data_IF_920952988152
#
_entry.id   IF_920952988152
#
_cell.length_a   1.000
_cell.length_b   1.000
_cell.length_c   1.000
_cell.angle_alpha   90.00
_cell.angle_beta   90.00
_cell.angle_gamma   90.00
#
_symmetry.space_group_name_H-M   'P 1'
#
loop_
_entity.id
_entity.type
_entity.pdbx_description
1 polymer ?
#
# COMPACT_ATOMS: atom_id res chain seq x y z
N UNK A 1 9.63 2.42 -3.11
CA UNK A 1 8.39 1.81 -3.73
C UNK A 1 7.92 0.45 -2.52
N UNK A 2 6.92 0.71 -1.80
CA UNK A 2 6.85 -0.33 -0.81
C UNK A 2 6.79 -2.06 -1.54
N UNK A 3 6.03 -1.99 -2.50
CA UNK A 3 5.99 -3.55 -3.17
C UNK A 3 7.63 -3.87 -3.51
N UNK A 4 7.89 -2.64 -4.26
CA UNK A 4 9.43 -3.15 -4.91
C UNK A 4 10.31 -3.43 -3.42
N UNK A 5 10.19 -2.65 -2.15
CA UNK A 5 11.16 -3.06 -1.27
C UNK A 5 10.75 -4.79 -0.33
N UNK A 6 9.36 -5.11 -0.81
CA UNK A 6 8.39 -6.49 -0.41
C UNK A 6 8.99 -7.82 -1.21
N UNK A 7 9.26 -7.12 -2.86
CA UNK A 7 9.69 -8.22 -3.63
C UNK A 7 11.29 -8.24 -3.60
N UNK A 8 11.99 -7.40 -2.57
CA UNK A 8 13.56 -7.73 -2.78
C UNK A 8 13.56 -8.33 -1.10
N UNK A 9 12.44 -8.53 -0.31
CA UNK A 9 12.69 -9.28 0.69
C UNK A 9 11.68 -10.39 0.66
N UNK A 10 11.03 -10.70 -0.31
CA UNK A 10 11.09 -11.99 -0.59
C UNK A 10 11.95 -12.85 -1.48
N UNK A 11 12.68 -12.34 -2.28
CA UNK A 11 13.80 -12.85 -3.27
C UNK A 11 14.97 -13.11 -2.44
N UNK A 12 15.43 -12.37 -1.16
CA UNK A 12 16.47 -12.61 -0.35
C UNK A 12 15.74 -13.74 0.79
N UNK A 13 14.82 -13.97 0.91
CA UNK A 13 14.29 -15.26 1.71
C UNK A 13 13.14 -16.05 1.21
N UNK A 14 13.59 -16.69 -0.35
CA UNK A 14 13.07 -16.81 -0.92
C UNK A 14 12.69 -18.49 -0.25
N UNK A 15 13.69 -19.13 -0.55
CA UNK A 15 13.70 -20.89 0.13
C UNK A 15 12.81 -20.88 1.45
N UNK A 16 13.08 -20.35 2.40
CA UNK A 16 12.43 -20.16 3.28
C UNK A 16 10.81 -19.50 3.14
N UNK A 17 10.83 -18.77 2.21
CA UNK A 17 9.08 -18.51 1.44
C UNK A 17 8.76 -19.68 1.16
N UNK A 18 9.35 -20.40 0.08
CA UNK A 18 9.05 -22.13 -0.26
C UNK A 18 8.77 -22.79 0.86
N UNK A 19 9.73 -23.13 2.16
CA UNK A 19 9.44 -24.04 2.67
C UNK A 19 8.38 -23.62 3.83
N UNK A 20 7.64 -22.47 4.13
CA UNK A 20 6.49 -22.22 4.93
C UNK A 20 5.09 -22.26 4.03
N UNK A 21 5.26 -21.71 2.88
CA UNK A 21 4.11 -21.78 2.15
C UNK A 21 3.79 -22.88 0.77
N UNK A 22 4.98 -23.48 0.32
CA UNK A 22 5.67 -24.36 -0.46
C UNK A 22 5.61 -23.57 -2.07
N UNK A 23 6.11 -24.21 -3.08
CA UNK A 23 7.03 -23.43 -3.93
C UNK A 23 5.86 -23.06 -4.81
N UNK A 24 4.48 -23.39 -5.15
CA UNK A 24 3.19 -23.21 -5.81
C UNK A 24 3.23 -21.24 -5.38
N UNK A 25 2.82 -21.60 -4.22
CA UNK A 25 2.43 -20.12 -3.08
C UNK A 25 3.30 -18.90 -3.58
N UNK A 26 4.77 -19.20 -2.90
CA UNK A 26 5.72 -18.47 -3.10
C UNK A 26 5.90 -18.16 -4.53
N UNK A 27 5.96 -18.95 -5.80
CA UNK A 27 5.87 -18.64 -7.33
C UNK A 27 4.66 -17.26 -7.36
N UNK A 28 3.28 -17.35 -7.26
CA UNK A 28 2.00 -16.82 -7.28
C UNK A 28 2.60 -15.07 -6.42
N UNK A 29 2.91 -15.75 -5.41
CA UNK A 29 3.11 -14.09 -4.33
C UNK A 29 4.29 -13.22 -4.94
N UNK A 30 5.22 -14.09 -5.34
CA UNK A 30 6.27 -13.24 -6.30
C UNK A 30 6.00 -12.70 -7.18
N UNK A 31 4.61 -13.08 -8.34
CA UNK A 31 4.25 -12.89 -9.68
C UNK A 31 3.07 -11.65 -8.96
N UNK A 32 2.96 -12.03 -8.32
CA UNK A 32 1.08 -10.75 -7.46
C UNK A 32 2.14 -9.36 -7.03
N UNK A 33 3.54 -9.45 -6.48
CA UNK A 33 4.03 -8.27 -5.74
C UNK A 33 4.85 -7.59 -7.08
N UNK A 34 5.47 -8.50 -8.30
CA UNK A 34 6.25 -8.03 -8.82
C UNK A 34 4.94 -7.21 -10.09
N UNK A 35 4.49 -7.62 -10.27
CA UNK A 35 3.34 -7.09 -11.19
C UNK A 35 2.57 -6.48 -10.51
N UNK A 36 1.95 -5.89 -9.44
CA UNK A 36 1.73 -5.03 -8.56
C UNK A 36 2.54 -3.67 -8.66
N UNK A 37 3.22 -4.09 -8.20
CA UNK A 37 4.64 -3.05 -8.41
C UNK A 37 4.50 -2.46 -9.33
N UNK A 38 4.64 -2.53 -10.53
CA UNK A 38 4.78 -2.27 -12.17
C UNK A 38 3.23 -1.54 -11.95
N UNK A 39 2.34 -2.47 -11.63
CA UNK A 39 0.61 -1.55 -11.82
C UNK A 39 0.80 -0.24 -11.32
N UNK A 40 1.57 0.03 -9.97
CA UNK A 40 1.56 1.21 -9.35
C UNK A 40 2.05 2.27 -10.28
N UNK A 41 3.42 2.08 -11.04
CA UNK A 41 4.50 2.52 -11.56
C UNK A 41 3.49 3.14 -12.83
N UNK A 42 2.88 2.21 -13.68
CA UNK A 42 2.25 2.85 -14.28
C UNK A 42 0.67 3.34 -14.13
N UNK A 43 0.33 3.45 -12.98
CA UNK A 43 -0.97 4.46 -12.92
C UNK A 43 -2.11 3.26 -13.42
N UNK A 44 -2.13 1.98 -13.35
CA UNK A 44 -3.16 0.96 -13.76
C UNK A 44 -3.60 0.25 -12.44
N UNK A 45 -3.17 0.51 -11.48
CA UNK A 45 -3.78 0.51 -10.41
C UNK A 45 -3.53 1.37 -9.20
N UNK A 46 -4.23 2.20 -8.17
CA UNK A 46 -3.80 3.16 -7.42
C UNK A 46 -4.21 3.08 -6.28
N UNK A 47 -4.04 3.04 -4.61
CA UNK A 47 -4.74 3.22 -3.43
C UNK A 47 -5.53 4.98 -3.18
N UNK A 48 -6.48 4.88 -2.77
CA UNK A 48 -7.09 6.48 -2.42
C UNK A 48 -7.20 6.15 -0.65
N UNK A 49 -7.32 7.64 -0.06
CA UNK A 49 -7.20 7.61 0.80
C UNK A 49 -8.52 8.58 1.49
N UNK A 50 -9.81 8.37 1.30
CA UNK A 50 -10.79 9.30 1.17
C UNK A 50 -11.84 9.48 2.38
N UNK A 51 -11.89 10.96 2.98
CA UNK A 51 -12.23 11.46 3.95
C UNK A 51 -13.71 11.91 4.04
N UNK A 52 -14.79 10.86 4.15
CA UNK A 52 -16.10 11.36 4.54
C UNK A 52 -17.02 11.48 5.49
N UNK A 53 -17.95 12.04 5.57
CA UNK A 53 -18.89 12.66 6.68
C UNK A 53 -20.65 12.24 6.53
N UNK A 54 -20.97 12.05 7.34
CA UNK A 54 -22.40 12.12 7.31
C UNK A 54 -22.94 13.49 7.03
N UNK A 55 -23.87 13.34 6.16
CA UNK A 55 -24.39 14.28 5.17
C UNK A 55 -25.62 15.60 6.27
N UNK A 56 -26.02 14.89 7.28
CA UNK A 56 -26.61 15.61 8.19
C UNK A 56 -26.07 16.24 9.58
N UNK A 57 -25.38 17.67 9.68
CA UNK A 57 -24.37 17.96 10.57
C UNK A 57 -23.09 17.40 10.06
N UNK A 58 -22.69 17.35 9.27
CA UNK A 58 -21.34 16.45 9.02
C UNK A 58 -19.96 17.73 8.96
N UNK A 59 -19.72 17.43 9.90
CA UNK A 59 -18.14 18.53 9.95
C UNK A 59 -17.18 17.10 10.04
N UNK A 60 -16.17 17.63 9.12
CA UNK A 60 -15.27 16.30 9.21
C UNK A 60 -14.28 16.88 10.57
N UNK A 61 -13.72 18.37 10.72
CA UNK A 61 -12.94 18.61 12.05
C UNK A 61 -11.81 19.00 11.22
N UNK A 62 -11.27 18.91 9.86
CA UNK A 62 -9.85 19.00 9.33
C UNK A 62 -10.24 20.78 8.69
N UNK A 63 -9.29 21.11 8.13
CA UNK A 63 -9.24 22.81 7.81
C UNK A 63 -9.57 22.45 6.32
N UNK A 64 -10.68 23.45 5.75
CA UNK A 64 -10.91 23.83 4.57
C UNK A 64 -9.93 23.68 3.77
N UNK A 65 -8.68 23.80 4.16
CA UNK A 65 -7.22 23.99 3.28
C UNK A 65 -6.17 22.85 3.87
N UNK A 66 -5.59 21.95 3.42
CA UNK A 66 -4.89 21.63 3.90
C UNK A 66 -3.29 22.49 4.98
N UNK A 67 -3.47 21.78 6.02
CA UNK A 67 -2.52 22.10 7.00
C UNK A 67 -1.50 21.15 7.11
N UNK A 68 -0.12 21.36 6.23
CA UNK A 68 0.51 20.22 6.15
C UNK A 68 2.18 20.29 7.03
N UNK A 69 2.36 22.16 7.55
CA UNK A 69 3.00 22.51 7.94
C UNK A 69 2.81 23.19 9.54
N UNK A 70 1.66 23.12 10.21
CA UNK A 70 1.17 23.51 11.25
C UNK A 70 1.46 22.36 12.19
N UNK A 71 2.31 22.78 13.34
CA UNK A 71 2.12 21.18 14.54
C UNK A 71 0.58 21.00 14.74
N UNK A 72 0.23 19.83 14.68
CA UNK A 72 -1.11 19.51 15.17
C UNK A 72 -0.75 20.08 17.08
N UNK A 73 -1.52 21.07 17.52
CA UNK A 73 -1.98 21.45 18.71
C UNK A 73 -3.09 20.69 19.20
N UNK A 74 -2.46 19.84 20.76
CA UNK A 74 -3.58 19.18 21.37
C UNK A 74 -4.86 19.93 21.61
#
# INVERSE_FOLDING_TARGET
MTLRAWVQNLEERYDEAVALAGAGRARVWRLYLAGSAIGFERGEIEVYQTLAVRTEKGVSGMPMRPVWDEPVTD
#
